data_IF_523503938155
#
_entry.id   IF_523503938155
#
_cell.length_a   1.000
_cell.length_b   1.000
_cell.length_c   1.000
_cell.angle_alpha   90.00
_cell.angle_beta   90.00
_cell.angle_gamma   90.00
#
_symmetry.space_group_name_H-M   'P 1'
#
loop_
_entity.id
_entity.type
_entity.pdbx_description
1 polymer ?
#
# COMPACT_ATOMS: atom_id res chain seq x y z
N UNK A 1 -11.05 -15.35 24.89
CA UNK A 1 -9.37 -15.97 24.88
C UNK A 1 -8.74 -14.14 25.89
N UNK A 2 -7.33 -14.66 26.27
CA UNK A 2 -6.34 -13.65 26.68
C UNK A 2 -6.30 -12.34 25.35
N UNK A 3 -6.43 -11.00 25.50
CA UNK A 3 -5.91 -10.30 24.97
C UNK A 3 -4.26 -9.95 25.18
N UNK A 4 -3.31 -9.92 24.39
CA UNK A 4 -2.01 -9.68 24.32
C UNK A 4 -2.03 -8.11 23.77
N UNK A 5 -0.97 -7.34 24.67
CA UNK A 5 -0.82 -6.28 23.95
C UNK A 5 0.40 -6.11 23.12
N UNK A 6 0.49 -5.12 21.73
CA UNK A 6 1.10 -5.13 21.14
C UNK A 6 1.74 -3.90 20.43
N UNK A 7 3.03 -3.53 20.61
CA UNK A 7 3.13 -2.28 20.37
C UNK A 7 3.98 -2.42 18.75
N UNK A 8 3.83 -1.15 17.71
CA UNK A 8 4.44 -1.33 16.19
C UNK A 8 4.12 -0.30 15.93
N UNK A 9 4.91 0.39 14.90
CA UNK A 9 4.62 1.65 14.11
C UNK A 9 3.61 1.28 13.04
N UNK A 10 2.70 2.08 12.86
CA UNK A 10 1.39 2.94 12.03
C UNK A 10 1.37 3.63 11.48
N UNK A 11 1.87 3.87 9.91
CA UNK A 11 2.37 4.87 9.18
C UNK A 11 2.95 5.97 9.84
N UNK A 12 4.24 5.71 10.89
CA UNK A 12 4.86 6.64 11.46
C UNK A 12 4.68 7.26 12.57
N UNK A 13 3.48 6.42 12.82
CA UNK A 13 3.38 6.90 14.70
C UNK A 13 3.22 5.47 15.42
N UNK A 14 3.32 5.56 16.44
CA UNK A 14 3.93 4.41 17.84
C UNK A 14 2.45 4.17 18.06
N UNK A 15 1.89 2.81 18.00
CA UNK A 15 0.99 2.67 18.60
C UNK A 15 0.86 1.48 20.01
N UNK A 16 -0.25 1.30 20.33
CA UNK A 16 -0.11 0.34 21.55
C UNK A 16 -1.54 -0.34 21.56
N UNK A 17 -1.80 -1.68 21.38
CA UNK A 17 -2.96 -2.06 21.13
C UNK A 17 -3.28 -3.98 21.73
N UNK A 18 -4.33 -4.32 22.35
CA UNK A 18 -4.69 -5.33 22.74
C UNK A 18 -4.76 -5.88 21.00
N UNK A 19 -4.37 -7.23 21.31
CA UNK A 19 -4.79 -7.99 20.26
C UNK A 19 -5.40 -9.54 20.44
N UNK A 20 -6.20 -10.19 20.01
CA UNK A 20 -6.75 -11.55 20.35
C UNK A 20 -5.85 -12.19 19.65
N UNK A 21 -5.64 -13.85 19.77
CA UNK A 21 -4.35 -14.62 19.42
C UNK A 21 -4.46 -14.90 17.85
N UNK A 22 -5.59 -14.90 17.51
CA UNK A 22 -6.66 -15.25 16.22
C UNK A 22 -7.25 -14.17 14.81
N UNK A 23 -6.70 -12.80 15.67
CA UNK A 23 -6.86 -11.69 14.82
C UNK A 23 -6.06 -11.74 14.08
N UNK A 24 -6.67 -10.96 12.93
CA UNK A 24 -5.81 -10.83 11.79
C UNK A 24 -5.04 -9.22 11.42
N UNK A 25 -4.15 -9.10 11.09
CA UNK A 25 -3.67 -7.42 10.84
C UNK A 25 -4.76 -7.21 9.90
N UNK A 26 -5.30 -7.26 9.47
CA UNK A 26 -6.54 -6.46 8.94
C UNK A 26 -7.79 -5.99 9.83
N UNK A 27 -8.15 -7.32 10.50
CA UNK A 27 -8.94 -6.98 11.21
C UNK A 27 -8.86 -5.46 12.06
N UNK A 28 -7.91 -5.55 12.87
CA UNK A 28 -6.97 -4.89 13.84
C UNK A 28 -6.92 -3.61 13.13
N UNK A 29 -6.46 -3.28 11.78
CA UNK A 29 -6.47 -2.19 10.63
C UNK A 29 -8.09 -1.48 10.82
N UNK A 30 -8.62 -2.16 10.64
CA UNK A 30 -9.81 -1.47 10.27
C UNK A 30 -10.88 -1.34 11.65
N UNK A 31 -11.02 -2.80 11.99
CA UNK A 31 -12.12 -2.39 13.65
C UNK A 31 -11.10 -1.62 14.60
N UNK A 32 -10.36 -1.90 15.18
CA UNK A 32 -9.70 -1.68 16.28
C UNK A 32 -9.08 0.44 15.54
N UNK A 33 -8.39 0.27 14.24
CA UNK A 33 -7.63 1.55 14.09
C UNK A 33 -8.92 2.53 12.84
N UNK A 34 -9.51 1.94 12.97
CA UNK A 34 -10.32 3.06 11.62
C UNK A 34 -10.06 2.88 10.55
N UNK A 35 -8.67 2.25 9.98
CA UNK A 35 -8.12 2.25 8.89
C UNK A 35 -8.88 1.28 7.71
N UNK A 36 -9.66 1.89 7.22
CA UNK A 36 -10.43 1.49 6.47
C UNK A 36 -10.60 1.53 5.26
N UNK A 37 -9.34 2.09 4.61
CA UNK A 37 -8.74 2.30 3.26
C UNK A 37 -8.27 0.76 3.37
N UNK A 38 -7.86 0.05 3.70
CA UNK A 38 -7.26 -1.28 3.73
C UNK A 38 -8.89 -2.18 3.35
N UNK A 39 -8.79 -2.80 2.37
CA UNK A 39 -10.52 -3.35 1.74
C UNK A 39 -10.02 -4.96 2.38
N UNK A 40 -11.62 -5.82 3.02
CA UNK A 40 -11.56 -7.27 2.76
C UNK A 40 -12.34 -7.32 1.53
N UNK A 41 -11.80 -8.06 0.81
CA UNK A 41 -12.23 -8.45 -0.74
C UNK A 41 -12.32 -10.28 -0.65
N UNK A 42 -11.41 -11.10 -0.38
CA UNK A 42 -11.93 -12.24 -0.32
C UNK A 42 -11.24 -13.02 1.46
N UNK A 43 -10.69 -12.25 2.15
CA UNK A 43 -10.27 -13.00 3.44
C UNK A 43 -9.26 -14.49 3.35
N UNK A 44 -8.85 -14.63 1.99
CA UNK A 44 -8.14 -15.86 1.90
C UNK A 44 -6.49 -15.36 1.06
N UNK A 45 -6.28 -14.12 1.03
CA UNK A 45 -4.95 -14.34 0.48
C UNK A 45 -5.21 -14.02 -1.38
N UNK A 46 -6.47 -14.16 -1.96
CA UNK A 46 -5.82 -14.17 -2.91
C UNK A 46 -6.26 -12.87 -3.93
N UNK A 47 -7.21 -11.99 -3.19
CA UNK A 47 -7.66 -10.79 -3.98
C UNK A 47 -6.51 -9.28 -4.10
N UNK A 48 -5.67 -9.23 -3.12
CA UNK A 48 -4.75 -8.30 -3.34
C UNK A 48 -5.73 -7.07 -2.50
N UNK A 49 -6.66 -6.88 -2.30
CA UNK A 49 -7.42 -5.90 -1.90
C UNK A 49 -7.04 -5.62 -0.30
N UNK A 50 -6.55 -6.02 0.63
CA UNK A 50 -5.91 -5.86 1.77
C UNK A 50 -4.41 -5.83 1.63
N UNK A 51 -3.66 -5.45 0.73
CA UNK A 51 -2.36 -5.39 0.90
C UNK A 51 -1.96 -4.07 1.60
N UNK A 52 -0.72 -4.09 2.80
CA UNK A 52 -0.36 -3.36 3.43
C UNK A 52 1.52 -2.98 3.26
N UNK A 53 1.88 -2.16 3.33
CA UNK A 53 3.47 -2.87 3.75
C UNK A 53 3.83 -3.35 5.48
N UNK A 54 4.38 -4.50 5.25
CA UNK A 54 4.85 -4.58 6.66
C UNK A 54 6.07 -4.84 6.75
N UNK A 55 7.39 -4.10 7.00
CA UNK A 55 8.28 -3.55 7.17
C UNK A 55 9.15 -3.58 5.67
N UNK A 56 8.46 -2.25 5.00
CA UNK A 56 8.14 -1.85 3.67
C UNK A 56 8.13 -3.20 2.50
N UNK A 57 7.35 -4.09 2.97
CA UNK A 57 7.53 -5.53 1.81
C UNK A 57 5.83 -5.48 2.01
N UNK A 58 5.23 -5.46 0.35
CA UNK A 58 4.02 -5.69 0.35
C UNK A 58 3.28 -6.82 1.51
N UNK A 59 2.27 -6.92 1.78
CA UNK A 59 1.47 -8.67 2.42
C UNK A 59 -0.16 -8.66 2.40
N UNK A 60 -0.46 -9.54 2.22
CA UNK A 60 -2.12 -9.68 2.50
C UNK A 60 -2.55 -9.60 3.88
N UNK A 61 -2.70 -8.38 4.21
CA UNK A 61 -3.24 -7.96 5.85
C UNK A 61 -3.92 -9.33 6.29
N UNK A 62 -4.88 -10.00 5.70
CA UNK A 62 -6.10 -11.04 5.78
C UNK A 62 -4.89 -12.36 6.27
N UNK A 63 -3.93 -12.65 5.95
CA UNK A 63 -3.13 -13.62 6.15
C UNK A 63 -1.84 -13.39 6.80
N UNK A 64 -1.98 -12.30 7.68
CA UNK A 64 -0.86 -11.97 8.69
C UNK A 64 -1.74 -11.78 10.16
N UNK A 65 -1.56 -12.54 11.26
CA UNK A 65 -1.83 -12.14 12.44
C UNK A 65 -1.31 -10.72 12.84
N UNK A 66 -2.18 -10.31 13.65
CA UNK A 66 -2.16 -8.31 14.29
C UNK A 66 -1.20 -8.82 15.26
N UNK A 67 -0.76 -10.12 15.83
CA UNK A 67 0.78 -10.50 16.79
C UNK A 67 1.72 -10.32 16.45
N UNK A 68 1.89 -10.67 14.98
CA UNK A 68 2.97 -10.53 14.09
C UNK A 68 3.42 -9.46 13.90
N UNK A 69 2.77 -8.48 13.68
CA UNK A 69 3.47 -6.63 13.74
C UNK A 69 3.78 -6.32 14.62
N UNK A 70 3.87 -7.37 15.83
CA UNK A 70 4.90 -6.65 17.23
C UNK A 70 6.14 -5.86 16.95
N UNK A 71 6.91 -4.97 17.07
CA UNK A 71 8.02 -3.82 16.55
C UNK A 71 8.34 -4.16 15.58
N UNK A 72 6.98 -4.17 14.46
CA UNK A 72 7.43 -3.84 12.91
C UNK A 72 6.49 -2.63 12.54
N UNK A 73 7.20 -2.48 11.17
CA UNK A 73 6.33 -0.78 10.62
C UNK A 73 5.35 -1.49 9.71
N UNK A 74 4.22 -0.63 9.99
CA UNK A 74 2.88 -1.23 9.00
C UNK A 74 2.67 0.46 8.16
N UNK A 75 2.90 0.47 7.12
CA UNK A 75 2.00 1.34 6.42
C UNK A 75 1.02 0.88 5.55
N UNK A 76 0.02 1.79 5.62
CA UNK A 76 -1.62 1.70 4.86
C UNK A 76 -1.74 2.29 3.54
N UNK A 77 -2.45 2.74 2.66
CA UNK A 77 -3.16 4.10 2.08
C UNK A 77 -2.74 5.24 2.79
N UNK A 78 -3.66 4.70 3.79
CA UNK A 78 -3.58 6.50 4.69
C UNK A 78 -2.39 6.81 5.05
N UNK A 79 -1.19 6.15 4.52
CA UNK A 79 0.22 6.92 5.17
C UNK A 79 1.10 7.39 4.12
N UNK A 80 0.51 6.97 2.69
CA UNK A 80 1.33 7.21 1.61
C UNK A 80 1.18 8.94 1.72
N UNK A 81 -0.18 9.28 2.21
CA UNK A 81 0.25 11.39 1.69
C UNK A 81 0.86 11.71 2.68
N UNK A 82 1.73 12.35 2.69
CA UNK A 82 2.33 13.37 3.47
C UNK A 82 1.80 14.69 3.40
N UNK A 83 1.75 15.58 4.62
CA UNK A 83 1.80 16.97 5.08
C UNK A 83 0.41 17.33 4.06
N UNK A 84 -0.01 16.58 3.75
CA UNK A 84 -1.95 16.75 2.46
C UNK A 84 -1.72 16.66 1.66
N UNK A 85 -0.24 16.23 0.72
CA UNK A 85 0.50 16.18 -0.18
C UNK A 85 0.47 14.66 -0.62
N UNK A 86 -0.66 14.45 -1.92
CA UNK A 86 -0.36 12.50 -2.70
C UNK A 86 0.66 12.55 -3.26
N UNK A 87 0.94 11.24 -2.87
CA UNK A 87 2.26 10.57 -3.39
C UNK A 87 2.16 10.38 -4.78
N UNK A 88 3.48 10.80 -5.05
CA UNK A 88 2.93 10.83 -7.69
C UNK A 88 1.89 9.95 -7.32
N UNK A 89 2.41 8.09 -7.37
CA UNK A 89 1.47 7.25 -7.66
C UNK A 89 -0.08 7.90 -7.48
N UNK A 90 -0.57 8.52 -6.33
CA UNK A 90 -1.69 8.41 -5.53
C UNK A 90 -2.21 9.56 -6.93
N UNK A 91 -1.43 10.56 -7.56
CA UNK A 91 -2.50 11.42 -8.02
C UNK A 91 -2.02 10.75 -9.71
N UNK A 92 -1.51 10.65 -9.79
CA UNK A 92 -1.05 9.33 -11.38
C UNK A 92 -2.40 8.67 -11.67
N UNK A 93 -2.29 8.13 -9.97
CA UNK A 93 -4.15 7.41 -10.66
C UNK A 93 -5.25 7.92 -10.94
N UNK A 94 -5.45 9.22 -10.02
CA UNK A 94 -6.63 10.02 -10.85
C UNK A 94 -6.60 10.20 -11.81
N UNK A 95 -5.62 10.69 -12.37
CA UNK A 95 -5.26 11.42 -13.66
C UNK A 95 -5.45 10.36 -14.80
N UNK A 96 -4.70 9.12 -14.90
CA UNK A 96 -5.01 8.07 -15.41
C UNK A 96 -6.32 7.28 -15.73
N UNK A 97 -7.09 7.55 -14.88
CA UNK A 97 -8.34 7.07 -14.72
C UNK A 97 -8.34 5.58 -14.44
N UNK A 98 -7.06 5.43 -13.54
CA UNK A 98 -6.81 3.99 -13.47
C UNK A 98 -7.56 3.17 -11.80
N UNK A 99 -8.79 3.87 -11.82
CA UNK A 99 -9.69 3.21 -11.41
C UNK A 99 -11.27 3.56 -11.42
N UNK A 100 -12.22 2.92 -11.34
CA UNK A 100 -13.68 3.00 -11.28
C UNK A 100 -14.39 2.97 -9.78
N UNK A 101 -14.85 1.71 -9.35
CA UNK A 101 -15.43 1.29 -8.22
C UNK A 101 -14.61 1.75 -6.90
N UNK A 102 -13.30 1.75 -6.96
CA UNK A 102 -12.17 2.09 -5.75
C UNK A 102 -11.57 0.91 -5.05
N UNK A 103 -12.58 0.05 -4.62
CA UNK A 103 -12.20 -1.22 -4.38
C UNK A 103 -11.01 -1.64 -4.37
N UNK A 104 -10.45 -1.91 -5.30
CA UNK A 104 -9.26 -2.90 -5.33
C UNK A 104 -8.07 -1.46 -5.06
N UNK A 105 -8.38 -0.41 -5.37
CA UNK A 105 -7.62 0.83 -5.33
C UNK A 105 -6.26 0.96 -4.26
N UNK A 106 -6.68 0.72 -3.16
CA UNK A 106 -5.37 0.60 -1.98
C UNK A 106 -4.80 0.02 -1.91
N UNK A 107 -4.94 -1.58 -1.87
CA UNK A 107 -4.06 -2.72 -2.38
C UNK A 107 -3.59 -2.25 -3.60
N UNK A 108 -3.82 -2.32 -4.12
CA UNK A 108 -2.93 -2.00 -6.00
C UNK A 108 -1.97 -0.81 -5.70
N UNK A 109 -2.76 0.28 -5.28
CA UNK A 109 -1.48 1.64 -4.79
C UNK A 109 -0.09 1.24 -3.99
N UNK A 110 -1.05 0.36 -2.88
CA UNK A 110 0.79 -0.13 -2.47
C UNK A 110 1.25 -0.84 -2.69
N UNK A 111 0.81 -1.88 -3.80
CA UNK A 111 2.09 -2.97 -4.43
C UNK A 111 2.24 -1.55 -5.25
N UNK A 112 1.80 -0.74 -5.99
CA UNK A 112 2.74 -0.16 -7.17
C UNK A 112 3.80 1.16 -6.31
N UNK A 113 3.34 1.66 -5.07
CA UNK A 113 4.12 2.02 -4.27
C UNK A 113 5.57 1.19 -4.04
N UNK A 114 4.75 0.27 -3.87
CA UNK A 114 6.34 -0.83 -2.93
C UNK A 114 7.12 -0.88 -4.30
N UNK A 115 6.73 -1.56 -5.51
CA UNK A 115 7.35 -1.31 -6.70
C UNK A 115 8.63 -0.35 -6.87
N UNK A 116 7.68 1.00 -6.72
CA UNK A 116 8.49 2.52 -7.58
C UNK A 116 9.28 2.32 -6.40
N UNK A 117 9.42 2.09 -4.95
CA UNK A 117 10.78 2.41 -4.43
C UNK A 117 12.01 1.44 -4.28
N UNK A 118 11.57 0.47 -4.83
CA UNK A 118 12.44 -0.84 -5.48
C UNK A 118 12.82 -0.68 -6.59
N UNK A 119 12.18 0.10 -7.99
CA UNK A 119 12.85 0.59 -8.99
C UNK A 119 12.02 1.66 -9.44
N UNK A 120 12.77 2.94 -9.82
CA UNK A 120 12.06 3.97 -10.04
C UNK A 120 12.17 4.32 -11.79
N UNK A 121 12.41 3.51 -12.54
CA UNK A 121 11.88 3.02 -14.23
C UNK A 121 11.68 1.78 -13.90
N UNK A 122 10.15 1.40 -13.69
CA UNK A 122 9.88 0.04 -13.99
C UNK A 122 9.06 -0.17 -15.28
N UNK A 123 9.64 -1.40 -16.43
CA UNK A 123 8.90 -1.64 -17.32
C UNK A 123 7.48 -1.82 -17.37
N UNK A 124 6.59 -2.04 -18.07
CA UNK A 124 5.27 -2.43 -18.53
C UNK A 124 5.25 -4.12 -18.25
N UNK A 125 6.34 -4.41 -18.08
CA UNK A 125 6.38 -6.47 -17.50
C UNK A 125 6.08 -6.23 -15.90
N UNK A 126 7.30 -5.40 -15.32
CA UNK A 126 7.33 -5.39 -14.28
C UNK A 126 6.37 -4.70 -13.59
N UNK A 127 5.85 -4.10 -13.98
CA UNK A 127 4.34 -3.48 -13.15
C UNK A 127 3.57 -3.91 -13.23
N UNK A 128 2.91 -5.09 -14.49
CA UNK A 128 1.98 -5.98 -14.65
C UNK A 128 2.55 -6.96 -13.66
N UNK A 129 3.60 -7.76 -13.64
CA UNK A 129 4.12 -8.65 -12.45
C UNK A 129 3.56 -7.90 -11.00
N UNK A 130 4.25 -6.91 -10.51
CA UNK A 130 3.93 -6.43 -9.15
C UNK A 130 2.44 -6.28 -9.22
N UNK A 131 1.73 -6.00 -9.95
CA UNK A 131 -0.15 -6.26 -9.67
C UNK A 131 -0.59 -7.07 -9.78
N UNK A 132 0.15 -8.62 -10.29
CA UNK A 132 -0.67 -9.69 -10.38
C UNK A 132 -1.81 -10.32 -9.61
N UNK A 133 -1.23 -10.11 -7.82
CA UNK A 133 -1.83 -10.35 -6.88
C UNK A 133 -3.62 -9.74 -6.56
N UNK A 134 -3.13 -8.40 -7.50
CA UNK A 134 -4.71 -7.28 -7.23
C UNK A 134 -5.57 -7.43 -8.15
N UNK A 135 -6.81 -8.05 -8.00
CA UNK A 135 -7.50 -8.50 -8.62
C UNK A 135 -8.32 -6.89 -9.14
N UNK A 136 -8.80 -6.58 -10.41
CA UNK A 136 -9.67 -5.66 -10.60
C UNK A 136 -10.48 -6.11 -11.78
N UNK A 137 -12.28 -5.99 -11.43
CA UNK A 137 -12.97 -6.34 -12.50
C UNK A 137 -13.25 -5.17 -13.08
N UNK A 138 -12.54 -4.09 -13.01
CA UNK A 138 -13.70 -3.04 -14.23
C UNK A 138 -12.27 -2.24 -14.68
N UNK A 139 -11.44 -2.26 -14.44
CA UNK A 139 -10.49 -1.02 -15.38
C UNK A 139 -9.70 -1.89 -16.42
N UNK A 140 -9.26 -3.04 -16.80
CA UNK A 140 -8.71 -3.38 -17.53
C UNK A 140 -7.15 -3.36 -17.16
N UNK A 141 -6.84 -2.46 -16.15
CA UNK A 141 -5.47 -2.65 -15.84
C UNK A 141 -4.26 -1.74 -16.27
N UNK A 142 -4.87 -1.28 -17.94
CA UNK A 142 -4.54 -0.27 -18.96
C UNK A 142 -4.39 1.02 -18.10
N UNK A 143 -4.84 2.15 -17.19
CA UNK A 143 -4.74 3.11 -16.67
C UNK A 143 -4.05 3.01 -15.31
N UNK A 144 -3.86 1.63 -14.93
CA UNK A 144 -2.94 1.35 -13.93
C UNK A 144 -1.32 1.25 -14.19
N UNK A 145 -0.93 0.81 -15.27
CA UNK A 145 0.31 1.17 -15.90
C UNK A 145 0.48 2.50 -16.23
N UNK A 146 -0.27 2.77 -16.76
CA UNK A 146 -0.16 4.54 -17.73
C UNK A 146 0.56 5.15 -16.23
N UNK A 147 -0.24 4.86 -14.78
CA UNK A 147 -0.23 5.80 -13.87
C UNK A 147 1.55 5.44 -13.64
N UNK A 148 1.33 4.40 -13.02
CA UNK A 148 2.59 3.87 -12.10
C UNK A 148 3.68 4.46 -13.43
N UNK A 149 3.98 4.76 -14.69
CA UNK A 149 4.82 5.31 -15.50
C UNK A 149 5.07 6.57 -15.59
N UNK A 150 3.92 7.20 -15.41
CA UNK A 150 4.00 8.83 -15.13
C UNK A 150 4.62 8.84 -13.53
N UNK A 151 4.11 8.48 -12.41
CA UNK A 151 4.91 8.37 -11.37
C UNK A 151 6.15 8.07 -11.26
N UNK A 152 6.54 6.95 -11.93
CA UNK A 152 8.18 6.76 -11.83
C UNK A 152 9.18 7.83 -12.56
N UNK A 153 7.94 8.59 -13.63
CA UNK A 153 8.61 9.39 -14.36
C UNK A 153 8.96 11.23 -13.75
N UNK A 154 7.97 11.65 -12.76
CA UNK A 154 7.85 12.18 -11.80
C UNK A 154 9.06 11.96 -10.59
N UNK A 155 9.35 11.00 -10.01
CA UNK A 155 9.81 10.56 -9.38
C UNK A 155 11.35 10.67 -9.43
N UNK A 156 11.97 10.40 -10.54
CA UNK A 156 12.89 10.83 -10.95
C UNK A 156 13.50 11.97 -11.93
N UNK A 157 12.45 12.83 -12.36
CA UNK A 157 12.91 14.23 -11.94
C UNK A 157 12.99 15.11 -11.04
N UNK A 158 11.84 14.53 -9.72
CA UNK A 158 12.07 15.00 -8.28
C UNK A 158 13.68 15.06 -7.73
N UNK A 159 14.24 13.57 -8.19
CA UNK A 159 15.15 13.25 -7.48
C UNK A 159 16.65 13.69 -8.40
N UNK A 160 16.16 14.07 -9.22
CA UNK A 160 17.61 14.96 -10.32
C UNK A 160 17.89 16.38 -10.21
N UNK A 161 16.40 17.26 -9.48
CA UNK A 161 16.22 18.58 -9.42
C UNK A 161 17.29 18.35 -7.79
N UNK A 162 16.88 17.79 -7.07
CA UNK A 162 17.93 18.00 -5.70
C UNK A 162 19.45 17.50 -5.53
N UNK A 163 19.77 16.53 -6.68
CA UNK A 163 21.56 15.95 -6.45
C UNK A 163 22.24 17.03 -6.81
N UNK A 164 21.94 18.55 -7.64
CA UNK A 164 22.74 19.06 -8.00
C UNK A 164 23.10 20.64 -7.36
N UNK A 165 24.57 19.81 -6.87
CA UNK A 165 24.87 21.00 -5.93
C UNK A 165 25.44 22.21 -6.51
N UNK A 166 25.01 22.97 -5.72
CA UNK A 166 25.06 24.69 -5.74
C UNK A 166 26.89 24.91 -5.78
N UNK A 167 26.41 25.52 -6.95
CA UNK A 167 27.82 25.71 -7.05
C UNK A 167 28.62 27.27 -7.06
#
# INVERSE_FOLDING_TARGET
MAETQIAFNINGNQEQIAAEPNQTLLQLLRDELGLTGTKDGCSSGDCGACVVLLDGKPVNSCMVLALQAEGSSVTTIEGLAKDGELHPVQRTFGEAWAFQCGFCTPGMLISCYALLESNDNPTREEILRAIAGNFCRCTGYQGVVKAVQQAAAELRATNSSEGAPDE
#
